data_IF_787037002270
#
_entry.id   IF_787037002270
#
_cell.length_a   1.000
_cell.length_b   1.000
_cell.length_c   1.000
_cell.angle_alpha   90.00
_cell.angle_beta   90.00
_cell.angle_gamma   90.00
#
_symmetry.space_group_name_H-M   'P 1'
#
loop_
_entity.id
_entity.type
_entity.pdbx_description
1 polymer ?
#
# COMPACT_ATOMS: atom_id res chain seq x y z
N UNK A 1 14.49 -5.37 2.88
CA UNK A 1 13.53 -6.66 2.36
C UNK A 1 12.59 -6.75 2.43
N UNK A 2 11.66 -7.98 0.98
CA UNK A 2 10.45 -8.15 1.65
C UNK A 2 10.63 -9.52 1.32
N UNK A 3 9.88 -10.46 2.29
CA UNK A 3 9.41 -12.08 1.62
C UNK A 3 8.39 -11.86 0.86
N UNK A 4 8.51 -13.07 0.15
CA UNK A 4 7.24 -13.83 -0.95
C UNK A 4 6.42 -14.78 0.09
N UNK A 5 4.82 -14.86 -0.18
CA UNK A 5 4.56 -15.53 0.81
C UNK A 5 3.45 -15.74 0.19
N UNK A 6 2.48 -17.02 0.03
CA UNK A 6 1.31 -17.24 -0.77
C UNK A 6 0.46 -17.39 0.74
N UNK A 7 -0.94 -16.50 0.28
CA UNK A 7 -2.12 -16.05 1.08
C UNK A 7 -3.08 -15.85 -0.07
N UNK A 8 -4.35 -16.82 0.60
CA UNK A 8 -5.52 -16.43 0.26
C UNK A 8 -6.26 -15.51 0.13
N UNK A 9 -6.48 -14.83 -1.11
CA UNK A 9 -7.54 -13.62 -1.06
C UNK A 9 -9.18 -14.01 -1.62
N UNK A 10 -9.99 -13.64 -0.39
CA UNK A 10 -11.05 -13.65 -0.88
C UNK A 10 -11.76 -12.37 -2.11
N UNK A 11 -12.37 -13.45 -2.83
CA UNK A 11 -12.75 -12.27 -4.50
C UNK A 11 -14.44 -12.62 -4.18
N UNK A 12 -14.96 -11.90 -4.78
CA UNK A 12 -16.69 -12.21 -4.93
C UNK A 12 -16.74 -13.50 -5.29
N UNK A 13 -16.53 -14.37 -5.89
CA UNK A 13 -16.81 -15.86 -6.66
C UNK A 13 -16.24 -16.79 -5.87
N UNK A 14 -14.89 -16.69 -5.72
CA UNK A 14 -13.92 -17.88 -4.71
C UNK A 14 -13.05 -17.68 -3.55
N UNK A 15 -11.97 -18.14 -3.36
CA UNK A 15 -10.77 -17.74 -2.53
C UNK A 15 -10.30 -18.11 -3.51
N UNK A 16 -8.70 -17.53 -3.40
CA UNK A 16 -8.10 -17.77 -4.75
C UNK A 16 -6.42 -17.76 -3.65
N UNK A 17 -5.35 -18.38 -4.30
CA UNK A 17 -4.25 -18.39 -3.76
C UNK A 17 -3.12 -17.05 -4.62
N UNK A 18 -2.80 -16.35 -4.18
CA UNK A 18 -1.68 -15.17 -4.59
C UNK A 18 -0.32 -15.06 -3.77
N UNK A 19 0.49 -14.72 -4.57
CA UNK A 19 1.77 -14.32 -3.67
C UNK A 19 1.61 -13.18 -3.68
N UNK A 20 2.57 -12.54 -2.33
CA UNK A 20 2.31 -11.07 -1.78
C UNK A 20 3.65 -10.94 -0.99
N UNK A 21 4.43 -9.74 -1.18
CA UNK A 21 5.48 -9.75 -0.54
C UNK A 21 4.90 -8.96 0.29
N UNK A 22 5.64 -9.24 2.00
CA UNK A 22 5.62 -8.67 2.65
C UNK A 22 6.73 -7.64 3.13
N UNK A 23 6.75 -6.69 3.45
CA UNK A 23 7.96 -6.23 4.39
C UNK A 23 8.87 -6.79 5.74
N UNK A 24 9.56 -7.16 5.73
CA UNK A 24 10.33 -7.67 6.77
C UNK A 24 10.51 -7.13 8.13
N UNK A 25 9.57 -6.86 9.07
CA UNK A 25 9.40 -6.76 10.63
C UNK A 25 10.74 -6.06 10.88
N UNK A 26 12.37 -6.65 10.41
CA UNK A 26 13.03 -6.03 11.27
C UNK A 26 13.67 -4.81 10.68
N UNK A 27 13.18 -4.29 9.19
CA UNK A 27 13.50 -3.59 8.46
C UNK A 27 12.55 -1.99 8.36
N UNK A 28 10.94 -2.55 9.22
CA UNK A 28 10.17 -1.87 9.04
C UNK A 28 10.13 -0.44 10.11
N UNK A 29 10.28 0.72 10.11
CA UNK A 29 10.37 1.50 10.64
C UNK A 29 8.80 2.54 10.84
N UNK A 30 8.28 2.29 11.93
CA UNK A 30 6.85 2.88 12.31
C UNK A 30 6.73 4.29 12.60
N UNK A 31 7.72 5.07 12.22
CA UNK A 31 7.67 6.40 12.55
C UNK A 31 8.17 7.08 11.10
N UNK A 32 8.22 6.78 10.40
CA UNK A 32 8.44 6.64 8.72
C UNK A 32 7.09 6.82 8.11
N UNK A 33 6.49 7.78 7.40
CA UNK A 33 5.47 8.00 6.58
C UNK A 33 5.55 7.75 5.05
N UNK A 34 4.35 7.02 4.57
CA UNK A 34 4.90 7.30 3.12
C UNK A 34 5.00 8.93 2.31
N UNK A 35 5.22 8.74 0.83
CA UNK A 35 5.18 10.41 0.79
C UNK A 35 4.30 10.14 0.09
N UNK A 36 3.53 11.41 0.36
CA UNK A 36 1.84 11.97 -0.82
C UNK A 36 2.19 11.60 -2.12
N UNK A 37 3.09 11.45 -2.70
CA UNK A 37 3.13 11.22 -4.19
C UNK A 37 3.15 9.36 -4.49
N UNK A 38 3.67 8.96 -3.68
CA UNK A 38 3.57 7.77 -3.50
C UNK A 38 1.84 6.91 -3.45
N UNK A 39 0.81 7.59 -2.43
CA UNK A 39 -0.07 7.32 -2.06
C UNK A 39 -1.32 7.88 -3.14
N UNK A 40 -1.00 8.70 -3.96
CA UNK A 40 -1.32 9.05 -5.33
C UNK A 40 -1.13 8.17 -6.20
N UNK A 41 0.16 7.68 -6.23
CA UNK A 41 0.37 6.60 -7.42
C UNK A 41 -0.37 5.34 -7.60
N UNK A 42 -0.66 5.29 -6.10
CA UNK A 42 -1.88 4.07 -5.86
C UNK A 42 -3.32 4.10 -6.08
N UNK A 43 -4.00 5.25 -7.04
CA UNK A 43 -5.02 5.15 -7.41
C UNK A 43 -5.01 5.01 -8.75
N UNK A 44 -3.82 4.23 -9.76
CA UNK A 44 -4.18 3.51 -10.38
C UNK A 44 -4.97 2.26 -10.35
N UNK A 45 -4.92 1.50 -9.03
CA UNK A 45 -5.60 1.09 -8.36
C UNK A 45 -6.82 0.87 -7.58
N UNK A 46 -6.74 2.52 -7.92
CA UNK A 46 -8.98 2.73 -7.48
C UNK A 46 -9.52 1.81 -7.87
N UNK A 47 -9.90 1.66 -9.29
CA UNK A 47 -10.98 0.99 -9.91
C UNK A 47 -11.36 -0.50 -9.48
N UNK A 48 -10.29 -1.60 -8.60
CA UNK A 48 -10.83 -2.28 -7.95
C UNK A 48 -11.02 -2.34 -6.48
N UNK A 49 -10.77 -1.55 -5.40
CA UNK A 49 -11.14 -1.27 -4.53
C UNK A 49 -12.34 -0.74 -4.37
N UNK A 50 -13.18 -1.35 -3.11
CA UNK A 50 -14.21 -0.39 -2.35
C UNK A 50 -13.93 1.12 -2.28
N UNK A 51 -14.86 1.59 -2.63
CA UNK A 51 -14.84 3.60 -2.26
C UNK A 51 -13.99 3.51 -0.62
N UNK A 52 -14.54 2.79 0.51
CA UNK A 52 -14.53 2.86 1.63
C UNK A 52 -13.14 2.43 2.22
N UNK A 53 -12.75 1.69 1.45
CA UNK A 53 -11.21 1.42 1.49
C UNK A 53 -10.12 2.38 0.40
N UNK A 54 -10.60 2.73 -0.43
CA UNK A 54 -9.57 3.37 -1.26
C UNK A 54 -9.79 5.04 -0.47
N UNK A 55 -10.83 5.53 0.09
CA UNK A 55 -10.85 6.54 1.17
C UNK A 55 -9.45 6.49 3.06
N UNK A 56 -9.57 5.56 3.26
CA UNK A 56 -8.66 4.83 4.03
C UNK A 56 -7.59 5.29 3.65
N UNK A 57 -6.90 5.00 2.22
CA UNK A 57 -5.52 5.15 1.93
C UNK A 57 -5.53 6.68 1.82
N UNK A 58 -6.29 6.95 0.97
CA UNK A 58 -5.94 8.34 0.60
C UNK A 58 -5.91 9.42 1.73
N UNK A 59 -6.67 8.96 3.38
CA UNK A 59 -6.62 9.57 4.50
C UNK A 59 -5.39 9.63 5.42
N UNK A 60 -4.31 8.69 4.47
CA UNK A 60 -3.11 7.90 5.20
C UNK A 60 -2.48 9.32 5.30
N UNK A 61 -2.31 9.55 7.01
CA UNK A 61 -0.18 10.87 6.69
C UNK A 61 0.68 10.67 5.86
N UNK A 62 0.73 11.26 5.09
CA UNK A 62 1.64 11.59 4.53
C UNK A 62 2.80 12.73 4.74
N UNK A 63 4.30 12.35 4.31
CA UNK A 63 4.97 13.56 4.12
C UNK A 63 4.72 14.29 3.39
N UNK A 64 4.48 15.58 3.09
CA UNK A 64 5.28 15.77 1.65
C UNK A 64 6.40 15.91 1.25
N UNK A 65 6.20 16.32 0.02
CA UNK A 65 7.86 16.55 -0.90
C UNK A 65 9.16 17.46 -0.14
N UNK A 66 9.77 17.52 0.44
CA UNK A 66 10.71 18.52 0.38
C UNK A 66 11.37 18.86 -0.70
N UNK A 67 10.85 20.11 -1.67
CA UNK A 67 11.48 20.16 -3.12
C UNK A 67 13.35 20.77 -2.19
N UNK A 68 14.13 19.68 -2.54
CA UNK A 68 15.65 19.64 -2.88
C UNK A 68 15.60 20.62 -4.09
N UNK A 69 15.68 22.34 -3.52
CA UNK A 69 16.29 22.97 -4.14
C UNK A 69 17.71 22.44 -4.39
N UNK A 70 18.10 22.04 -5.71
CA UNK A 70 19.49 22.06 -5.95
C UNK A 70 20.70 23.51 -5.78
#
# INVERSE_FOLDING_TARGET
MYSRELFQVQTISSLLPAWMYIANPAVIDSTIRPARWYVEHLSAGKAFLTPEYWDRIDQTPCREAVDVIW
#
